data_IF_347094974402
#
_entry.id   IF_347094974402
#
_cell.length_a   1.000
_cell.length_b   1.000
_cell.length_c   1.000
_cell.angle_alpha   90.00
_cell.angle_beta   90.00
_cell.angle_gamma   90.00
#
_symmetry.space_group_name_H-M   'P 1'
#
loop_
_entity.id
_entity.type
_entity.pdbx_description
1 polymer ?
#
# COMPACT_ATOMS: atom_id res chain seq x y z
N UNK A 1 -29.76 8.69 -8.98
CA UNK A 1 -29.64 8.84 -10.80
C UNK A 1 -30.67 9.45 -10.85
N UNK A 2 -30.17 10.52 -11.61
CA UNK A 2 -30.53 11.26 -12.45
C UNK A 2 -30.35 11.75 -13.32
N UNK A 3 -30.47 10.89 -15.18
CA UNK A 3 -30.10 11.04 -16.10
C UNK A 3 -30.68 12.77 -16.75
N UNK A 4 -29.88 13.47 -16.75
CA UNK A 4 -29.90 14.92 -18.07
C UNK A 4 -28.85 14.83 -18.91
N UNK A 5 -28.88 13.80 -19.94
CA UNK A 5 -27.73 14.46 -20.83
C UNK A 5 -28.98 14.39 -22.13
N UNK A 6 -28.55 15.92 -22.03
CA UNK A 6 -28.83 16.95 -23.04
C UNK A 6 -27.92 16.57 -24.13
N UNK A 7 -28.84 15.99 -25.26
CA UNK A 7 -27.22 16.00 -26.79
C UNK A 7 -27.28 17.41 -27.46
N UNK A 8 -27.45 18.28 -26.75
CA UNK A 8 -27.28 20.28 -27.74
C UNK A 8 -26.66 20.81 -26.46
N UNK A 9 -26.19 20.10 -25.15
CA UNK A 9 -24.76 20.50 -24.68
C UNK A 9 -23.96 19.81 -25.41
N UNK A 10 -23.34 20.55 -26.32
CA UNK A 10 -21.85 20.28 -26.53
C UNK A 10 -21.06 20.37 -25.32
N UNK A 11 -20.88 19.35 -24.45
CA UNK A 11 -19.79 19.52 -23.63
C UNK A 11 -18.65 20.30 -24.21
N UNK A 12 -18.59 21.71 -23.98
CA UNK A 12 -16.98 22.29 -24.32
C UNK A 12 -16.15 21.35 -23.50
N UNK A 13 -14.89 20.96 -24.22
CA UNK A 13 -13.91 20.30 -23.46
C UNK A 13 -13.40 21.75 -22.73
N UNK A 14 -13.71 22.29 -21.10
CA UNK A 14 -13.07 22.92 -20.32
C UNK A 14 -11.95 22.56 -20.15
N UNK A 15 -11.04 22.55 -20.93
CA UNK A 15 -9.38 21.72 -20.61
C UNK A 15 -9.18 23.23 -20.63
N UNK A 16 -9.57 24.44 -20.75
CA UNK A 16 -8.70 25.70 -21.48
C UNK A 16 -9.32 26.73 -20.49
N UNK A 17 -10.43 26.83 -19.12
CA UNK A 17 -10.69 28.28 -18.91
C UNK A 17 -9.68 28.39 -17.90
N UNK A 18 -8.65 29.12 -17.65
CA UNK A 18 -8.25 29.48 -16.99
C UNK A 18 -7.50 29.67 -15.68
N UNK A 19 -7.66 28.37 -15.11
CA UNK A 19 -7.42 28.23 -13.51
C UNK A 19 -6.89 29.48 -12.68
N UNK A 20 -7.48 29.65 -11.69
CA UNK A 20 -7.27 31.42 -11.38
C UNK A 20 -5.83 31.19 -10.93
N UNK A 21 -5.19 32.08 -11.37
CA UNK A 21 -3.45 32.05 -11.04
C UNK A 21 -3.56 31.88 -9.04
N UNK A 22 -4.23 31.62 -8.49
CA UNK A 22 -4.25 31.53 -7.09
C UNK A 22 -4.31 29.75 -6.49
N UNK A 23 -4.87 29.18 -7.60
CA UNK A 23 -5.30 27.76 -8.13
C UNK A 23 -3.86 26.47 -8.04
N UNK A 24 -3.29 25.98 -7.10
CA UNK A 24 -1.90 25.75 -7.06
C UNK A 24 -1.99 24.81 -7.92
N UNK A 25 -3.19 23.32 -7.16
CA UNK A 25 -3.47 21.83 -7.35
C UNK A 25 -4.71 21.46 -7.44
N UNK A 26 -5.15 20.80 -8.56
CA UNK A 26 -6.41 20.35 -8.91
C UNK A 26 -6.33 19.20 -8.84
N UNK A 27 -7.30 17.83 -7.76
CA UNK A 27 -6.96 16.49 -8.22
C UNK A 27 -8.44 16.13 -7.93
N UNK A 28 -8.83 14.86 -8.49
CA UNK A 28 -10.03 14.15 -8.95
C UNK A 28 -10.01 13.33 -7.05
N UNK A 29 -11.06 13.73 -6.65
CA UNK A 29 -11.52 12.67 -5.41
C UNK A 29 -13.00 12.49 -5.52
N UNK A 30 -13.06 10.89 -5.11
CA UNK A 30 -14.08 10.11 -5.10
C UNK A 30 -14.97 10.07 -3.68
N UNK A 31 -16.38 10.37 -3.42
CA UNK A 31 -16.95 10.74 -2.06
C UNK A 31 -17.81 9.78 -2.16
N UNK A 32 -18.80 8.67 -0.96
CA UNK A 32 -19.65 8.31 -0.43
C UNK A 32 -20.29 8.79 0.86
N UNK A 33 -21.27 8.83 0.90
CA UNK A 33 -21.97 9.51 1.94
C UNK A 33 -21.33 10.49 2.98
N UNK A 34 -20.82 11.37 1.91
CA UNK A 34 -19.75 12.32 3.16
C UNK A 34 -18.28 12.09 3.16
N UNK A 35 -18.05 11.03 2.78
CA UNK A 35 -16.51 10.14 3.41
C UNK A 35 -16.08 10.22 2.22
N UNK A 36 -14.94 10.30 2.08
CA UNK A 36 -14.03 9.94 1.03
C UNK A 36 -13.82 8.46 0.93
N UNK A 37 -13.48 8.22 0.14
CA UNK A 37 -13.12 6.47 -0.31
C UNK A 37 -11.87 6.46 -0.40
N UNK A 38 -11.69 4.66 0.28
CA UNK A 38 -10.39 4.50 0.53
C UNK A 38 -9.56 3.87 -0.88
N UNK A 39 -9.54 4.50 -1.95
CA UNK A 39 -9.37 3.78 -3.37
C UNK A 39 -8.01 4.11 -4.14
N UNK A 40 -7.85 3.37 -5.04
CA UNK A 40 -6.19 4.73 -5.55
C UNK A 40 -6.77 5.69 -6.31
N UNK A 41 -7.66 6.46 -6.72
CA UNK A 41 -8.11 7.36 -7.33
C UNK A 41 -7.77 8.15 -6.23
N UNK A 42 -8.40 8.05 -5.18
CA UNK A 42 -8.23 9.33 -3.58
C UNK A 42 -6.56 9.06 -3.57
N UNK A 43 -5.86 7.69 -3.36
CA UNK A 43 -4.26 7.68 -2.54
C UNK A 43 -3.62 8.83 -3.80
N UNK A 44 -3.93 8.61 -5.27
CA UNK A 44 -3.08 9.66 -6.26
C UNK A 44 -3.14 10.71 -6.22
N UNK A 45 -5.03 11.09 -5.81
CA UNK A 45 -4.55 12.49 -5.42
C UNK A 45 -4.00 12.87 -4.39
N UNK A 46 -3.97 12.12 -3.11
CA UNK A 46 -3.25 12.57 -1.98
C UNK A 46 -1.47 12.95 -1.91
N UNK A 47 -1.29 11.68 -3.38
CA UNK A 47 0.50 11.51 -3.34
C UNK A 47 0.67 13.29 -3.58
N UNK A 48 -0.57 13.68 -4.70
CA UNK A 48 -0.02 14.64 -5.93
C UNK A 48 -0.38 16.09 -4.78
N UNK A 49 -0.99 15.95 -4.09
CA UNK A 49 -1.44 16.90 -2.68
C UNK A 49 0.09 17.28 -1.99
N UNK A 50 0.73 16.17 -1.76
CA UNK A 50 1.72 15.79 -0.52
C UNK A 50 3.07 16.65 -1.04
N UNK A 51 3.07 16.39 -2.79
CA UNK A 51 4.47 16.68 -3.88
C UNK A 51 4.43 18.12 -3.92
N UNK A 52 2.83 18.49 -4.08
CA UNK A 52 2.91 19.82 -4.49
C UNK A 52 2.88 20.86 -3.19
N UNK A 53 2.75 20.51 -2.00
CA UNK A 53 3.09 21.30 -0.40
C UNK A 53 4.08 20.63 0.07
N UNK A 54 4.93 19.88 -0.60
CA UNK A 54 6.20 19.48 0.95
C UNK A 54 5.80 18.99 1.55
N UNK A 55 4.33 18.24 1.60
CA UNK A 55 4.17 17.61 3.12
C UNK A 55 4.92 16.77 3.09
N UNK A 56 5.28 16.19 4.50
CA UNK A 56 6.17 15.30 5.16
C UNK A 56 5.20 13.73 4.47
N UNK A 57 5.51 13.04 3.52
CA UNK A 57 4.54 11.46 3.52
C UNK A 57 4.73 10.83 4.93
N UNK A 58 3.22 10.90 5.63
CA UNK A 58 3.11 9.96 6.68
C UNK A 58 3.91 8.61 6.19
N UNK A 59 4.85 8.31 6.86
CA UNK A 59 5.38 7.04 6.84
C UNK A 59 3.94 5.60 7.37
N UNK A 60 4.09 4.52 5.90
CA UNK A 60 3.25 3.55 5.82
C UNK A 60 2.89 3.38 7.11
N UNK A 61 1.72 3.07 7.52
CA UNK A 61 0.94 2.61 8.84
C UNK A 61 1.75 2.07 9.57
N UNK A 62 2.61 2.03 10.67
CA UNK A 62 3.10 1.18 11.41
C UNK A 62 2.61 0.08 11.65
N UNK A 63 1.22 -0.65 11.27
CA UNK A 63 0.76 -1.81 11.09
C UNK A 63 1.17 -2.62 10.10
N UNK A 64 1.28 -1.66 9.28
CA UNK A 64 1.88 -3.10 7.85
C UNK A 64 3.44 -3.35 8.16
N UNK A 65 4.44 -2.29 8.92
CA UNK A 65 6.10 -2.74 9.15
C UNK A 65 5.87 -4.11 9.98
N UNK A 66 4.98 -3.56 11.03
CA UNK A 66 4.69 -4.60 12.17
C UNK A 66 4.18 -6.23 11.32
N UNK A 67 3.47 -5.93 10.60
CA UNK A 67 3.27 -7.25 10.11
C UNK A 67 4.13 -8.16 9.38
N UNK A 68 4.47 -7.49 8.56
CA UNK A 68 6.68 -7.72 7.92
C UNK A 68 7.22 -8.23 8.73
N UNK A 69 7.36 -7.68 10.06
CA UNK A 69 8.75 -7.75 10.52
C UNK A 69 8.53 -9.33 11.39
N UNK A 70 6.68 -9.21 11.88
CA UNK A 70 6.46 -10.65 12.23
C UNK A 70 6.54 -11.36 11.61
N UNK A 71 6.42 -11.48 10.21
CA UNK A 71 6.17 -12.48 9.29
C UNK A 71 7.78 -13.35 8.69
N UNK A 72 8.59 -12.05 8.84
CA UNK A 72 9.91 -12.45 8.87
C UNK A 72 10.64 -12.94 9.87
N UNK A 73 10.33 -12.34 11.38
CA UNK A 73 10.56 -13.21 12.15
C UNK A 73 10.37 -14.68 12.61
N UNK A 74 9.33 -14.96 12.17
CA UNK A 74 8.73 -15.86 12.05
C UNK A 74 9.17 -17.35 10.95
N UNK A 75 9.17 -16.34 9.87
CA UNK A 75 9.60 -17.41 8.88
C UNK A 75 11.60 -18.03 9.68
N UNK A 76 12.36 -17.10 9.97
CA UNK A 76 13.67 -17.20 10.58
C UNK A 76 13.51 -17.56 11.50
N UNK A 77 12.76 -18.03 12.98
CA UNK A 77 12.65 -18.48 13.97
C UNK A 77 12.31 -20.27 13.34
N UNK A 78 11.50 -20.58 12.05
CA UNK A 78 11.01 -21.46 12.07
C UNK A 78 12.29 -22.19 11.19
N UNK A 79 13.08 -21.66 10.24
CA UNK A 79 14.86 -22.05 9.20
C UNK A 79 15.64 -22.52 10.47
N UNK A 80 15.69 -21.69 11.87
CA UNK A 80 16.79 -21.78 12.52
C UNK A 80 16.28 -23.52 13.37
N UNK A 81 14.88 -23.56 13.75
CA UNK A 81 14.22 -24.73 13.97
C UNK A 81 14.51 -26.06 13.74
N UNK A 82 14.11 -25.98 12.05
CA UNK A 82 14.89 -26.76 11.25
C UNK A 82 16.17 -27.40 11.03
N UNK A 83 17.11 -26.61 10.93
CA UNK A 83 18.65 -26.61 10.94
C UNK A 83 19.29 -27.23 11.92
N UNK A 84 18.20 -27.16 13.26
CA UNK A 84 18.81 -27.57 14.78
C UNK A 84 18.25 -29.09 14.65
N UNK A 85 17.18 -29.77 14.37
CA UNK A 85 16.64 -30.63 14.45
C UNK A 85 17.27 -31.95 13.53
N UNK A 86 17.88 -31.00 11.91
CA UNK A 86 17.90 -32.03 11.23
C UNK A 86 19.78 -32.28 11.91
N UNK A 87 20.55 -31.27 12.56
CA UNK A 87 22.15 -31.22 13.01
C UNK A 87 21.98 -32.78 14.14
N UNK A 88 20.84 -32.91 14.75
CA UNK A 88 20.55 -33.95 16.29
C UNK A 88 19.90 -34.96 15.49
N UNK A 89 19.15 -34.85 14.38
CA UNK A 89 19.46 -36.20 13.71
C UNK A 89 20.87 -36.88 13.23
N UNK A 90 21.73 -35.80 12.44
CA UNK A 90 22.75 -36.56 12.07
C UNK A 90 23.93 -36.66 13.58
N UNK A 91 23.39 -36.60 14.33
CA UNK A 91 24.39 -36.55 15.71
C UNK A 91 23.83 -37.90 15.80
N UNK A 92 22.30 -38.74 16.34
CA UNK A 92 21.77 -39.59 16.36
C UNK A 92 22.35 -40.56 15.45
N UNK A 93 22.21 -40.01 14.46
CA UNK A 93 22.79 -40.99 13.14
C UNK A 93 24.42 -41.80 13.46
N UNK A 94 25.27 -40.68 13.08
CA UNK A 94 26.33 -40.88 13.51
C UNK A 94 26.80 -41.53 14.77
N UNK A 95 26.19 -41.50 16.23
CA UNK A 95 26.25 -42.58 17.23
C UNK A 95 26.03 -43.66 16.90
N UNK A 96 24.54 -43.81 16.33
CA UNK A 96 23.85 -45.61 15.86
C UNK A 96 25.26 -46.38 15.18
N UNK A 97 25.49 -45.46 13.59
CA UNK A 97 26.44 -45.90 13.17
C UNK A 97 27.83 -46.26 13.16
N UNK A 98 28.51 -45.22 14.80
CA UNK A 98 30.15 -45.64 15.09
C UNK A 98 29.80 -46.80 16.41
N UNK A 99 28.87 -46.79 16.74
CA UNK A 99 28.64 -47.91 17.92
C UNK A 99 28.10 -49.43 18.08
N UNK A 100 27.47 -49.49 16.53
CA UNK A 100 27.04 -50.67 16.16
C UNK A 100 28.20 -51.45 15.13
#
# INVERSE_FOLDING_TARGET
MHHTFDPDLVIVESRLQELPRNVRLTVDSLFYQGRLLRCNRNDIAWNQIQKTFNIPIPEPSSSTKAVVDCLVNHMGVLAVIFVCILLVILVIVIVKYTAG
#
